data_IF_161169687113
#
_entry.id   IF_161169687113
#
_cell.length_a   1.000
_cell.length_b   1.000
_cell.length_c   1.000
_cell.angle_alpha   90.00
_cell.angle_beta   90.00
_cell.angle_gamma   90.00
#
_symmetry.space_group_name_H-M   'P 1'
#
loop_
_entity.id
_entity.type
_entity.pdbx_description
1 polymer ?
#
# COMPACT_ATOMS: atom_id res chain seq x y z
N UNK A 1 -11.80 3.89 37.66
CA UNK A 1 -10.16 3.18 36.58
C UNK A 1 -9.96 3.77 35.65
N UNK A 2 -9.22 4.65 34.89
CA UNK A 2 -9.11 5.61 33.86
C UNK A 2 -7.89 5.17 33.27
N UNK A 3 -8.36 4.36 32.45
CA UNK A 3 -7.91 3.90 30.85
C UNK A 3 -7.20 4.82 30.14
N UNK A 4 -5.73 5.06 30.38
CA UNK A 4 -4.84 6.34 29.70
C UNK A 4 -4.92 5.85 28.81
N UNK A 5 -5.10 5.68 27.45
CA UNK A 5 -4.82 5.94 26.02
C UNK A 5 -3.75 6.91 25.94
N UNK A 6 -2.61 6.01 25.88
CA UNK A 6 -1.45 6.45 25.30
C UNK A 6 -1.89 7.01 24.30
N UNK A 7 -1.95 8.33 23.81
CA UNK A 7 -1.57 8.98 22.04
C UNK A 7 0.05 8.36 21.94
N UNK A 8 0.39 7.78 21.27
CA UNK A 8 1.63 7.75 20.66
C UNK A 8 1.77 8.89 19.50
N UNK A 9 2.89 9.50 19.91
CA UNK A 9 3.08 10.70 19.29
C UNK A 9 3.68 10.31 17.52
N UNK A 10 3.08 10.87 16.85
CA UNK A 10 4.37 10.36 15.35
C UNK A 10 5.52 10.72 15.52
N UNK A 11 6.41 11.34 16.28
CA UNK A 11 7.66 11.34 17.21
C UNK A 11 8.47 9.72 16.62
N UNK A 12 7.81 8.89 17.05
CA UNK A 12 8.24 6.97 17.24
C UNK A 12 8.33 7.04 15.81
N UNK A 13 8.06 7.04 14.56
CA UNK A 13 8.32 6.61 13.58
C UNK A 13 8.39 7.18 12.66
N UNK A 14 9.71 6.33 11.76
CA UNK A 14 10.66 6.85 10.83
C UNK A 14 10.08 6.05 9.35
N UNK A 15 10.16 6.82 8.24
CA UNK A 15 10.29 5.97 7.16
C UNK A 15 11.70 6.05 6.29
N UNK A 16 12.06 5.22 6.26
CA UNK A 16 13.47 5.00 5.35
C UNK A 16 13.13 3.61 4.21
N UNK A 17 14.40 3.34 3.31
CA UNK A 17 14.70 2.49 2.88
C UNK A 17 14.33 1.57 3.39
N UNK A 18 13.96 0.00 2.74
CA UNK A 18 13.77 -1.06 3.28
C UNK A 18 15.33 -1.81 2.90
N UNK A 19 15.84 -2.35 4.06
CA UNK A 19 16.90 -3.15 3.66
C UNK A 19 16.61 -4.19 3.42
N UNK A 20 17.84 -5.55 3.63
CA UNK A 20 17.63 -6.69 2.89
C UNK A 20 17.33 -7.36 4.06
N UNK A 21 18.04 -6.97 5.81
CA UNK A 21 17.85 -7.47 6.28
C UNK A 21 16.02 -7.42 6.91
N UNK A 22 15.81 -6.20 6.47
CA UNK A 22 14.05 -6.23 6.87
C UNK A 22 13.27 -7.57 6.49
N UNK A 23 13.83 -7.89 4.93
CA UNK A 23 12.46 -8.55 4.37
C UNK A 23 11.95 -9.48 4.56
N UNK A 24 12.72 -10.30 5.84
CA UNK A 24 12.17 -11.81 6.32
C UNK A 24 10.84 -11.28 6.81
N UNK A 25 10.74 -9.99 7.67
CA UNK A 25 9.49 -9.76 8.84
C UNK A 25 8.31 -9.30 7.96
N UNK A 26 8.43 -8.21 6.32
CA UNK A 26 7.60 -8.15 5.63
C UNK A 26 6.36 -8.49 5.41
N UNK A 27 6.24 -10.26 5.27
CA UNK A 27 5.38 -10.96 4.97
C UNK A 27 4.46 -10.66 6.05
N UNK A 28 4.82 -10.69 7.57
CA UNK A 28 3.63 -11.05 8.57
C UNK A 28 3.26 -9.51 9.06
N UNK A 29 3.84 -8.62 8.43
CA UNK A 29 3.36 -7.52 8.45
C UNK A 29 1.52 -7.17 7.52
N UNK A 30 2.12 -7.76 6.26
CA UNK A 30 1.11 -7.86 5.40
C UNK A 30 -0.40 -8.78 6.07
N UNK A 31 0.40 -10.11 6.40
CA UNK A 31 -0.52 -10.87 6.98
C UNK A 31 -1.59 -10.53 8.25
N UNK A 32 -0.71 -9.24 8.86
CA UNK A 32 -1.24 -8.79 10.31
C UNK A 32 -2.36 -7.64 9.57
N UNK A 33 -2.16 -7.08 8.48
CA UNK A 33 -2.85 -5.86 7.48
C UNK A 33 -3.82 -6.64 6.99
N UNK A 34 -3.67 -7.81 6.54
CA UNK A 34 -4.82 -8.46 5.14
C UNK A 34 -6.29 -8.95 6.59
N UNK A 35 -5.78 -8.98 7.90
CA UNK A 35 -6.74 -9.27 8.75
C UNK A 35 -8.04 -8.38 8.91
N UNK A 36 -7.65 -7.23 8.54
CA UNK A 36 -9.36 -6.24 7.85
C UNK A 36 -10.26 -6.46 7.42
N UNK A 37 -9.17 -7.74 6.28
CA UNK A 37 -10.84 -8.39 5.38
C UNK A 37 -11.57 -9.27 6.06
N UNK A 38 -11.27 -9.97 6.86
CA UNK A 38 -11.97 -11.05 7.65
C UNK A 38 -13.02 -10.48 8.54
N UNK A 39 -13.28 -9.06 8.10
CA UNK A 39 -14.74 -8.34 8.51
C UNK A 39 -16.05 -8.16 7.79
N UNK A 40 -15.55 -8.47 6.25
CA UNK A 40 -16.19 -8.42 5.17
C UNK A 40 -16.26 -9.40 4.44
N UNK A 41 -17.64 -10.25 4.77
CA UNK A 41 -17.83 -11.44 4.17
C UNK A 41 -17.38 -11.53 2.68
N UNK A 42 -17.52 -10.92 2.16
CA UNK A 42 -17.54 -11.08 0.70
C UNK A 42 -15.80 -10.87 -0.11
N UNK A 43 -15.25 -10.59 1.20
CA UNK A 43 -14.02 -10.42 0.70
C UNK A 43 -12.43 -10.90 1.84
N UNK A 44 -13.26 -11.73 2.70
CA UNK A 44 -13.22 -12.42 3.63
C UNK A 44 -11.80 -13.18 3.52
N UNK A 45 -11.57 -14.28 2.04
CA UNK A 45 -10.69 -14.74 1.56
C UNK A 45 -9.42 -14.47 1.41
N UNK A 46 -9.22 -12.73 1.11
CA UNK A 46 -8.24 -12.06 1.26
C UNK A 46 -7.45 -12.07 2.19
N UNK A 47 -7.74 -12.17 3.48
CA UNK A 47 -7.51 -12.63 4.97
C UNK A 47 -6.79 -14.46 5.37
N UNK A 48 -7.26 -15.03 3.94
CA UNK A 48 -7.01 -16.09 4.35
C UNK A 48 -5.76 -16.56 2.67
N UNK A 49 -6.01 -15.52 2.29
CA UNK A 49 -5.18 -15.78 1.26
C UNK A 49 -3.30 -15.47 1.16
N UNK A 50 -2.52 -16.03 0.32
CA UNK A 50 -1.35 -15.87 0.95
C UNK A 50 -0.91 -14.27 0.47
N UNK A 51 0.51 -13.90 1.15
CA UNK A 51 1.08 -13.08 1.50
C UNK A 51 2.02 -12.63 0.13
N UNK A 52 2.74 -11.67 0.01
CA UNK A 52 3.65 -11.33 -0.93
C UNK A 52 4.92 -12.63 -0.70
N UNK A 53 5.72 -13.04 -1.34
CA UNK A 53 6.85 -13.69 -0.72
C UNK A 53 8.27 -12.81 -0.24
N UNK A 54 9.00 -13.52 0.70
CA UNK A 54 10.05 -12.32 0.78
C UNK A 54 10.93 -12.29 -0.62
N UNK A 55 11.65 -13.14 -1.55
CA UNK A 55 12.53 -13.47 -3.18
C UNK A 55 11.45 -11.92 -3.68
N UNK A 56 9.96 -11.54 -3.53
CA UNK A 56 9.47 -10.50 -4.38
C UNK A 56 9.49 -9.31 -3.56
N UNK A 57 9.61 -9.26 -1.84
CA UNK A 57 10.11 -8.17 -1.19
C UNK A 57 11.47 -7.73 -1.63
N UNK A 58 12.68 -8.93 -1.80
CA UNK A 58 13.78 -8.68 -2.02
C UNK A 58 14.12 -8.02 -3.57
N UNK A 59 13.48 -8.29 -4.75
CA UNK A 59 12.96 -7.70 -5.51
C UNK A 59 12.81 -6.37 -6.10
N UNK A 60 11.96 -5.66 -4.93
CA UNK A 60 11.72 -4.48 -4.99
C UNK A 60 12.42 -3.47 -3.96
N UNK A 61 13.35 -4.23 -3.09
CA UNK A 61 14.35 -3.57 -2.36
C UNK A 61 15.60 -3.23 -2.81
N UNK A 62 16.42 -4.23 -4.50
CA UNK A 62 17.23 -4.07 -5.14
C UNK A 62 16.54 -3.36 -6.44
N UNK A 63 15.32 -3.19 -6.66
CA UNK A 63 14.53 -1.81 -7.65
C UNK A 63 14.94 -0.41 -7.08
N UNK A 64 15.06 -0.52 -5.75
CA UNK A 64 14.83 0.95 -4.91
C UNK A 64 13.42 1.75 -4.72
N UNK A 65 12.41 0.68 -5.01
CA UNK A 65 11.29 0.48 -5.04
C UNK A 65 9.99 0.09 -3.66
N UNK A 66 11.02 0.11 -2.62
CA UNK A 66 10.65 -0.03 -1.11
C UNK A 66 11.12 0.56 -0.42
N UNK A 67 10.25 1.15 0.74
CA UNK A 67 10.16 1.83 1.96
C UNK A 67 9.58 1.02 3.21
N UNK A 68 9.76 1.15 3.87
CA UNK A 68 9.43 0.66 5.89
C UNK A 68 8.96 1.72 6.54
N UNK A 69 8.03 1.80 7.18
CA UNK A 69 7.78 2.58 8.50
C UNK A 69 8.52 1.74 9.72
N UNK A 70 8.86 2.14 10.50
CA UNK A 70 9.70 1.55 11.40
C UNK A 70 9.46 2.20 12.63
N UNK A 71 9.78 1.60 13.97
CA UNK A 71 8.95 2.18 15.25
C UNK A 71 10.99 2.62 15.94
N UNK A 72 10.85 2.95 17.36
CA UNK A 72 11.78 3.63 18.11
C UNK A 72 13.01 2.44 18.19
N UNK A 73 12.63 0.97 18.00
CA UNK A 73 13.42 0.25 17.89
C UNK A 73 13.97 -0.43 16.46
N UNK A 74 13.74 0.54 15.83
CA UNK A 74 14.24 0.41 14.18
C UNK A 74 13.33 -1.10 13.21
N UNK A 75 12.57 -1.66 14.48
CA UNK A 75 11.57 -2.44 14.25
C UNK A 75 10.63 -2.19 12.97
N UNK A 76 10.60 -3.09 11.49
CA UNK A 76 9.10 -2.49 10.68
C UNK A 76 7.78 -3.11 11.61
N UNK A 77 6.78 -1.97 11.07
CA UNK A 77 5.56 -2.12 11.33
C UNK A 77 4.72 -2.00 10.17
N UNK A 78 5.01 -1.12 9.41
CA UNK A 78 4.39 -0.94 7.73
C UNK A 78 5.69 -0.92 6.75
N UNK A 79 5.06 -1.06 5.30
CA UNK A 79 6.03 -0.68 4.30
C UNK A 79 4.95 -0.43 3.05
N UNK A 80 5.26 -0.03 1.97
CA UNK A 80 5.20 0.26 0.64
C UNK A 80 6.05 0.00 -0.52
N UNK A 81 5.26 -0.56 -1.43
CA UNK A 81 6.09 -1.28 -2.88
C UNK A 81 5.29 -0.86 -4.08
N UNK A 82 6.14 0.16 -4.40
CA UNK A 82 6.52 0.63 -5.64
C UNK A 82 7.27 0.45 -6.75
N UNK A 83 6.78 0.51 -8.01
CA UNK A 83 7.72 0.55 -9.76
C UNK A 83 6.99 1.46 -10.72
N UNK A 84 7.79 1.84 -11.50
CA UNK A 84 8.60 2.65 -12.63
C UNK A 84 7.26 2.27 -13.56
N UNK A 85 6.25 2.70 -13.83
CA UNK A 85 5.63 2.22 -15.34
C UNK A 85 5.92 3.50 -16.13
N UNK A 86 5.18 2.99 -17.63
CA UNK A 86 5.31 4.25 -18.56
C UNK A 86 4.95 6.15 -18.30
N UNK A 87 3.60 6.03 -17.73
CA UNK A 87 3.20 7.14 -17.28
C UNK A 87 3.06 7.63 -16.06
N UNK A 88 3.53 6.91 -14.97
CA UNK A 88 3.58 6.60 -13.46
C UNK A 88 4.48 6.30 -12.93
N UNK A 89 4.65 6.59 -11.15
CA UNK A 89 4.81 5.83 -10.01
C UNK A 89 4.01 5.12 -9.74
N UNK A 90 4.05 3.65 -9.59
CA UNK A 90 3.07 2.78 -9.77
C UNK A 90 2.85 2.10 -7.67
N UNK A 91 1.94 1.79 -7.27
CA UNK A 91 2.05 1.70 -5.61
C UNK A 91 1.04 0.03 -5.64
N UNK A 92 2.36 -0.93 -5.38
CA UNK A 92 1.85 -2.18 -5.29
C UNK A 92 1.32 -2.59 -4.48
N UNK A 93 1.52 -2.16 -3.14
CA UNK A 93 1.12 -2.73 -1.98
C UNK A 93 1.59 -1.56 -1.06
N UNK A 94 0.43 -1.29 0.21
CA UNK A 94 0.79 -0.42 1.66
C UNK A 94 0.12 -1.22 2.16
N UNK A 95 0.78 -2.03 3.18
CA UNK A 95 0.44 -2.92 4.37
C UNK A 95 0.77 -2.29 5.83
N UNK A 96 0.11 -1.62 6.44
CA UNK A 96 1.01 -1.28 8.08
C UNK A 96 -0.12 -2.60 9.06
N UNK A 97 0.65 -3.19 9.85
CA UNK A 97 0.66 -3.84 11.16
C UNK A 97 -0.76 -3.43 11.67
N UNK A 98 -1.79 -4.48 12.27
CA UNK A 98 -2.83 -4.16 12.57
C UNK A 98 -2.56 -3.10 14.01
N UNK A 99 -1.99 -3.52 14.71
CA UNK A 99 -1.48 -2.95 16.10
C UNK A 99 -1.07 -1.22 15.73
N UNK A 100 -0.81 -1.58 14.56
CA UNK A 100 0.15 0.27 14.15
C UNK A 100 -0.82 0.62 13.29
N UNK A 101 -1.82 -0.01 13.29
CA UNK A 101 -2.91 0.67 11.92
C UNK A 101 -3.48 2.33 12.94
N UNK A 102 -3.85 3.12 12.24
CA UNK A 102 -5.38 4.67 12.66
C UNK A 102 -4.00 5.00 13.30
N UNK A 103 -2.59 5.32 13.01
CA UNK A 103 -1.62 6.49 13.58
C UNK A 103 -1.29 7.12 12.94
N UNK A 104 -1.68 7.16 11.45
CA UNK A 104 -1.45 8.16 10.15
C UNK A 104 0.07 7.65 9.66
N UNK A 105 0.40 6.03 9.32
CA UNK A 105 1.49 5.62 9.06
C UNK A 105 1.39 5.53 7.38
N UNK A 106 0.32 4.89 7.50
CA UNK A 106 0.05 4.91 5.86
C UNK A 106 0.24 5.92 5.24
N UNK A 107 -0.20 7.29 5.78
CA UNK A 107 -0.42 8.48 4.77
C UNK A 107 1.51 8.82 4.59
N UNK A 108 2.19 8.84 5.81
CA UNK A 108 3.79 8.60 5.57
C UNK A 108 4.70 7.78 4.49
N UNK A 109 3.74 7.20 4.64
CA UNK A 109 4.64 6.03 3.59
C UNK A 109 4.02 6.25 1.97
N UNK A 110 2.73 7.31 2.01
CA UNK A 110 2.48 7.80 0.83
C UNK A 110 2.94 8.63 0.31
N UNK A 111 3.12 9.72 1.58
CA UNK A 111 4.31 10.86 1.01
C UNK A 111 5.50 10.99 0.53
N UNK A 112 6.01 9.44 1.39
CA UNK A 112 7.21 9.08 0.63
C UNK A 112 7.33 9.14 -0.74
N UNK A 113 6.39 8.24 -1.34
CA UNK A 113 6.28 8.12 -2.56
C UNK A 113 5.97 9.00 -3.07
N UNK A 114 4.82 10.06 -2.97
CA UNK A 114 5.00 11.15 -3.86
C UNK A 114 6.04 12.01 -3.96
N UNK A 115 6.73 11.99 -2.89
CA UNK A 115 7.90 13.03 -2.61
C UNK A 115 8.82 12.07 -3.77
N UNK A 116 9.29 10.76 -3.83
CA UNK A 116 9.68 10.01 -4.93
C UNK A 116 9.28 10.50 -6.35
N UNK A 117 8.26 10.64 -6.43
CA UNK A 117 7.42 10.90 -7.86
C UNK A 117 8.06 12.21 -8.81
N UNK A 118 7.87 13.08 -7.30
CA UNK A 118 8.48 14.57 -7.64
C UNK A 118 9.51 14.60 -8.35
N UNK A 119 10.47 14.03 -7.13
CA UNK A 119 12.08 14.08 -7.15
C UNK A 119 12.53 13.39 -8.63
N UNK A 120 11.87 12.15 -9.13
CA UNK A 120 12.20 11.94 -9.91
C UNK A 120 11.36 11.81 -11.80
N UNK A 121 10.48 13.44 -11.67
CA UNK A 121 9.62 13.79 -12.09
C UNK A 121 8.80 12.94 -12.94
N UNK A 122 7.89 12.07 -11.97
CA UNK A 122 6.85 11.75 -12.74
C UNK A 122 5.83 12.41 -12.76
N UNK A 123 5.04 12.31 -13.77
CA UNK A 123 3.98 13.53 -13.57
C UNK A 123 2.20 12.51 -12.74
N UNK A 124 2.90 11.62 -11.96
CA UNK A 124 1.86 10.82 -10.95
C UNK A 124 2.33 9.90 -10.54
N UNK A 125 1.18 9.62 -8.97
CA UNK A 125 1.48 8.38 -8.70
C UNK A 125 -0.05 7.62 -9.03
N UNK A 126 0.01 6.38 -9.05
CA UNK A 126 -1.14 5.48 -9.34
C UNK A 126 -0.97 4.49 -9.06
N UNK A 127 -2.18 3.80 -8.56
CA UNK A 127 -2.70 2.64 -8.04
C UNK A 127 -3.82 2.03 -8.35
N UNK A 128 -3.93 0.58 -8.07
CA UNK A 128 -5.35 -0.41 -8.22
C UNK A 128 -5.81 -0.31 -6.63
N UNK A 129 -6.85 -0.37 -6.56
CA UNK A 129 -8.11 -0.61 -4.81
C UNK A 129 -9.11 -0.89 -5.36
N UNK A 130 -9.61 -1.68 -4.15
CA UNK A 130 -11.75 -1.44 -3.94
C UNK A 130 -12.38 -0.50 -4.30
N UNK A 131 -12.77 -0.48 -4.54
CA UNK A 131 -14.35 0.82 -4.82
C UNK A 131 -14.46 1.29 -3.80
N UNK A 132 -15.24 0.17 -3.14
CA UNK A 132 -15.90 0.45 -1.65
C UNK A 132 -15.68 0.43 -0.53
N UNK A 133 -14.39 -0.28 -0.53
CA UNK A 133 -13.95 -0.17 1.23
C UNK A 133 -13.30 0.89 1.82
N UNK A 134 -13.78 0.64 2.71
CA UNK A 134 -13.34 2.39 3.72
C UNK A 134 -12.06 2.45 3.39
N UNK A 135 -11.07 1.60 3.53
CA UNK A 135 -9.68 1.65 3.84
C UNK A 135 -9.18 1.85 2.72
N UNK A 136 -9.37 1.60 1.69
CA UNK A 136 -9.13 1.44 0.11
C UNK A 136 -9.15 2.87 -0.55
N UNK A 137 -10.21 3.08 -1.96
CA UNK A 137 -10.37 3.89 -1.82
C UNK A 137 -10.71 5.05 -1.36
N UNK A 138 -11.84 5.42 -1.11
CA UNK A 138 -12.30 6.07 -0.06
C UNK A 138 -11.28 6.86 1.20
N UNK A 139 -10.43 5.74 1.68
CA UNK A 139 -8.96 6.36 1.95
C UNK A 139 -7.94 7.12 1.68
N UNK A 140 -7.42 6.68 -0.20
CA UNK A 140 -6.66 7.32 -0.81
C UNK A 140 -7.40 8.48 -1.70
N UNK A 141 -8.59 8.70 -1.71
CA UNK A 141 -9.55 10.04 -1.93
C UNK A 141 -9.35 11.17 -1.12
N UNK A 142 -8.92 10.82 0.50
CA UNK A 142 -8.63 11.61 1.57
C UNK A 142 -7.15 12.33 1.60
N UNK A 143 -6.14 11.37 0.70
CA UNK A 143 -4.73 11.71 0.80
C UNK A 143 -4.81 12.22 -0.89
N UNK A 144 -6.18 12.32 -1.54
CA UNK A 144 -5.76 13.41 -2.80
C UNK A 144 -5.98 12.61 -3.69
N UNK A 145 -5.69 11.22 -4.02
CA UNK A 145 -5.84 10.31 -5.39
C UNK A 145 -7.38 10.86 -5.48
N UNK A 146 -7.80 10.21 -7.07
CA UNK A 146 -8.55 10.09 -8.06
C UNK A 146 -9.00 9.51 -8.48
N UNK A 147 -10.62 8.20 -8.48
CA UNK A 147 -10.60 7.34 -9.17
C UNK A 147 -10.67 7.74 -10.80
N UNK A 148 -9.91 7.05 -11.98
CA UNK A 148 -9.90 7.42 -12.76
C UNK A 148 -11.42 6.94 -13.49
N UNK A 149 -12.18 7.75 -14.40
CA UNK A 149 -12.79 7.07 -15.35
C UNK A 149 -12.40 5.61 -16.20
N UNK A 150 -12.87 4.36 -16.91
CA UNK A 150 -12.29 3.47 -17.39
C UNK A 150 -11.81 4.69 -18.98
N UNK A 151 -12.24 5.19 -19.00
CA UNK A 151 -11.79 5.96 -20.82
C UNK A 151 -10.64 6.36 -20.20
N UNK A 152 -10.07 6.81 -18.99
CA UNK A 152 -8.85 7.31 -18.80
C UNK A 152 -7.65 6.54 -18.33
N UNK A 153 -8.13 5.26 -18.17
CA UNK A 153 -7.30 4.29 -17.71
C UNK A 153 -6.13 3.94 -18.71
N UNK A 154 -4.63 4.29 -18.31
CA UNK A 154 -3.87 4.18 -18.98
C UNK A 154 -3.25 2.29 -19.54
N UNK A 155 -3.34 2.15 -20.63
CA UNK A 155 -3.08 0.63 -20.87
C UNK A 155 -2.14 -0.43 -20.18
N UNK A 156 -1.21 0.35 -19.53
CA UNK A 156 -0.32 -0.24 -18.54
C UNK A 156 -0.90 -0.65 -17.64
N UNK A 157 -2.14 0.33 -16.48
CA UNK A 157 -3.01 0.48 -15.74
C UNK A 157 -4.30 -0.73 -15.88
N UNK A 158 -4.39 -0.56 -17.01
CA UNK A 158 -5.73 -1.54 -17.36
C UNK A 158 -4.93 -3.20 -17.39
N UNK A 159 -3.89 -3.68 -17.77
CA UNK A 159 -3.13 -4.64 -18.05
C UNK A 159 -3.40 -5.19 -16.65
N UNK A 160 -2.80 -4.17 -15.25
CA UNK A 160 -2.82 -4.53 -14.00
C UNK A 160 -4.08 -5.04 -13.75
N UNK A 161 -5.38 -4.56 -13.67
CA UNK A 161 -6.45 -4.68 -13.33
C UNK A 161 -7.26 -5.68 -14.16
N UNK A 162 -7.09 -6.15 -15.07
CA UNK A 162 -7.19 -7.55 -15.68
C UNK A 162 -6.44 -8.28 -15.03
N UNK A 163 -5.05 -8.86 -14.84
CA UNK A 163 -5.00 -9.14 -14.35
C UNK A 163 -5.29 -9.78 -13.17
N UNK A 164 -5.46 -8.73 -12.23
CA UNK A 164 -5.98 -9.02 -11.02
C UNK A 164 -7.10 -9.35 -10.53
N UNK A 165 -7.87 -9.09 -12.35
CA UNK A 165 -9.28 -10.15 -12.11
C UNK A 165 -9.21 -11.67 -12.90
N UNK A 166 -7.99 -11.93 -13.22
CA UNK A 166 -8.00 -13.14 -14.27
C UNK A 166 -7.44 -14.53 -13.68
N UNK A 167 -6.09 -13.84 -12.73
CA UNK A 167 -5.27 -14.27 -11.73
C UNK A 167 -5.24 -14.15 -10.39
N UNK A 168 -5.72 -12.88 -9.71
CA UNK A 168 -6.52 -12.59 -8.66
C UNK A 168 -7.45 -12.53 -8.12
N UNK A 169 -8.65 -13.85 -8.82
CA UNK A 169 -9.96 -13.96 -8.43
C UNK A 169 -10.78 -12.29 -8.25
N UNK A 170 -10.05 -11.80 -8.61
CA UNK A 170 -11.26 -9.91 -7.94
C UNK A 170 -12.14 -9.81 -9.19
N UNK A 171 -13.06 -9.53 -8.41
CA UNK A 171 -14.32 -9.30 -9.16
C UNK A 171 -14.04 -7.73 -9.64
N UNK A 172 -14.21 -7.71 -10.95
CA UNK A 172 -14.11 -6.34 -12.01
C UNK A 172 -14.93 -5.21 -11.31
N UNK A 173 -15.97 -5.12 -11.22
CA UNK A 173 -16.99 -3.95 -10.62
C UNK A 173 -16.28 -3.37 -9.65
N UNK A 174 -16.05 -4.49 -8.32
CA UNK A 174 -15.46 -4.00 -6.99
C UNK A 174 -14.08 -3.13 -7.13
N UNK A 175 -12.82 -3.24 -8.34
CA UNK A 175 -12.30 -2.36 -8.51
C UNK A 175 -12.14 -1.11 -9.03
N UNK A 176 -11.21 -0.23 -8.73
CA UNK A 176 -10.58 0.88 -9.40
C UNK A 176 -9.14 1.11 -9.51
N UNK A 177 -9.05 1.97 -10.41
CA UNK A 177 -7.84 3.03 -10.46
C UNK A 177 -7.70 4.03 -10.22
N UNK A 178 -6.37 4.41 -9.15
CA UNK A 178 -6.82 5.85 -8.78
C UNK A 178 -5.50 6.59 -9.27
N UNK A 179 -5.70 7.84 -8.85
CA UNK A 179 -4.44 8.75 -9.67
C UNK A 179 -4.58 9.63 -8.74
N UNK A 180 -2.82 10.38 -8.29
CA UNK A 180 -2.34 11.73 -7.83
C UNK A 180 -1.66 12.23 -8.70
N UNK A 181 -2.12 13.61 -9.27
CA UNK A 181 -0.78 14.51 -10.12
C UNK A 181 0.14 14.73 -8.93
N UNK A 182 1.34 14.95 -9.55
CA UNK A 182 2.40 14.97 -8.75
C UNK A 182 2.65 16.89 -9.00
#
# INVERSE_FOLDING_TARGET
MTTTQNKIKNNDITIRQTQIDDATKLPAIEQSAGQLFSTLEDLRWISESGVQSVEKHLAFIDQQGHWVAVNSDNEPVGFIMTTALPESLFIHELSVSQDWQNRGIGKLLIQKVKDKAKVHKFDSVTLTTFRHVPWNAPYYQRLGFSILPESEIPHSLQEILDDEVERGGFVKETRCAMKFEV
#
